data_IF_470706987122
#
_entry.id   IF_470706987122
#
_cell.length_a   1.000
_cell.length_b   1.000
_cell.length_c   1.000
_cell.angle_alpha   90.00
_cell.angle_beta   90.00
_cell.angle_gamma   90.00
#
_symmetry.space_group_name_H-M   'P 1'
#
loop_
_entity.id
_entity.type
_entity.pdbx_description
1 polymer ?
#
# COMPACT_ATOMS: atom_id res chain seq x y z
N UNK A 1 0.87 16.45 -1.04
CA UNK A 1 2.40 15.73 -0.70
C UNK A 1 3.36 15.06 -2.06
N UNK A 2 4.55 15.15 -1.66
CA UNK A 2 5.32 14.47 -2.78
C UNK A 2 5.45 12.93 -2.51
N UNK A 3 5.72 11.99 -3.19
CA UNK A 3 5.98 10.63 -3.31
C UNK A 3 7.05 10.86 -2.33
N UNK A 4 7.11 9.22 -1.77
CA UNK A 4 7.76 8.69 -0.79
C UNK A 4 7.99 7.46 -1.09
N UNK A 5 9.08 6.39 -1.22
CA UNK A 5 9.99 5.28 -1.14
C UNK A 5 9.25 4.72 0.42
N UNK A 6 8.26 3.52 0.06
CA UNK A 6 7.45 2.71 0.72
C UNK A 6 8.37 1.90 1.90
N UNK A 7 10.27 1.54 1.23
CA UNK A 7 11.42 0.94 2.02
C UNK A 7 11.57 1.81 2.91
N UNK A 8 11.40 2.96 2.87
CA UNK A 8 11.62 4.22 3.63
C UNK A 8 11.12 4.00 4.94
N UNK A 9 10.16 3.38 5.14
CA UNK A 9 9.43 2.96 6.27
C UNK A 9 9.39 1.46 7.19
N UNK A 10 10.62 0.35 6.57
CA UNK A 10 10.88 -0.76 6.44
C UNK A 10 10.59 -1.02 8.00
N UNK A 11 9.98 -1.95 8.61
CA UNK A 11 9.73 -2.32 9.80
C UNK A 11 11.22 -2.91 10.31
N UNK A 12 11.30 -2.65 11.75
CA UNK A 12 12.49 -2.75 12.71
C UNK A 12 12.30 -4.49 12.93
N UNK A 13 12.80 -5.35 13.61
CA UNK A 13 13.49 -6.88 14.18
C UNK A 13 11.54 -6.59 14.91
N UNK A 14 11.33 -5.49 16.03
CA UNK A 14 10.28 -5.56 17.04
C UNK A 14 9.19 -5.41 16.49
N UNK A 15 9.22 -4.06 15.36
CA UNK A 15 7.58 -4.05 14.15
C UNK A 15 6.84 -5.38 13.82
N UNK A 16 7.83 -6.09 13.22
CA UNK A 16 7.65 -7.13 12.83
C UNK A 16 7.18 -8.61 13.41
N UNK A 17 7.77 -8.47 15.01
CA UNK A 17 7.48 -9.91 15.52
C UNK A 17 5.89 -9.18 16.60
N UNK A 18 5.79 -8.02 16.89
CA UNK A 18 4.89 -7.74 17.63
C UNK A 18 3.93 -6.66 16.83
N UNK A 19 2.38 -7.22 16.92
CA UNK A 19 1.40 -6.78 16.61
C UNK A 19 0.97 -5.38 16.71
N UNK A 20 1.17 -5.18 18.50
CA UNK A 20 0.66 -3.94 19.09
C UNK A 20 1.69 -3.00 18.39
N UNK A 21 3.23 -2.93 18.64
CA UNK A 21 4.02 -2.44 18.36
C UNK A 21 3.85 -1.93 17.13
N UNK A 22 3.98 -2.65 16.13
CA UNK A 22 3.46 -2.41 14.85
C UNK A 22 2.10 -1.26 14.84
N UNK A 23 1.48 -1.70 15.44
CA UNK A 23 -0.35 -1.05 15.16
C UNK A 23 0.12 0.59 15.38
N UNK A 24 0.43 0.86 16.59
CA UNK A 24 1.26 1.99 17.43
C UNK A 24 1.88 2.80 16.38
N UNK A 25 2.47 2.58 15.12
CA UNK A 25 3.24 2.95 14.75
C UNK A 25 1.86 4.37 13.82
N UNK A 26 2.72 5.59 13.43
CA UNK A 26 2.12 6.08 12.34
C UNK A 26 1.12 6.00 11.59
N UNK A 27 -0.18 6.18 11.38
CA UNK A 27 -0.48 6.21 10.16
C UNK A 27 -0.06 6.09 8.61
N UNK A 28 1.23 6.99 8.76
CA UNK A 28 1.66 6.42 7.12
C UNK A 28 2.74 5.52 6.90
N UNK A 29 3.27 5.53 8.28
CA UNK A 29 4.18 4.32 8.63
C UNK A 29 3.54 3.08 8.25
N UNK A 30 2.27 2.52 9.34
CA UNK A 30 1.64 1.09 9.32
C UNK A 30 1.24 1.04 7.92
N UNK A 31 0.56 2.17 6.88
CA UNK A 31 0.76 1.84 5.59
C UNK A 31 1.42 1.71 4.74
N UNK A 32 2.45 2.43 4.57
CA UNK A 32 4.16 2.48 3.87
C UNK A 32 4.69 0.76 4.24
N UNK A 33 4.84 0.34 5.47
CA UNK A 33 5.04 -0.94 5.22
C UNK A 33 4.47 -1.73 6.94
N UNK A 34 3.39 -2.61 6.57
CA UNK A 34 2.46 -3.47 7.03
C UNK A 34 1.03 -3.65 6.86
N UNK A 35 -0.02 -2.41 6.05
CA UNK A 35 -1.03 -2.45 5.54
C UNK A 35 -1.27 -1.90 4.64
N UNK A 36 -0.37 -2.37 3.57
CA UNK A 36 -0.09 -0.99 2.45
C UNK A 36 -1.40 -1.90 1.17
N UNK A 37 -1.85 -3.14 1.20
CA UNK A 37 -2.78 -3.74 0.78
C UNK A 37 -4.00 -3.65 1.03
N UNK A 38 -3.94 -3.41 2.32
CA UNK A 38 -5.36 -2.98 3.32
C UNK A 38 -6.05 -1.49 2.74
N UNK A 39 -4.86 -0.60 2.98
CA UNK A 39 -5.34 0.58 2.20
C UNK A 39 -5.67 0.78 0.89
N UNK A 40 -4.78 0.40 -0.34
CA UNK A 40 -5.44 -0.09 -1.42
C UNK A 40 -6.37 -0.37 -2.06
N UNK A 41 -7.38 -1.95 -1.05
CA UNK A 41 -8.26 -2.22 -1.45
C UNK A 41 -9.36 -1.78 -0.76
N UNK A 42 -9.10 -0.60 0.23
CA UNK A 42 -10.08 0.30 1.09
C UNK A 42 -10.41 1.60 0.54
N UNK A 43 -9.08 1.94 -0.48
CA UNK A 43 -9.34 3.15 -1.26
C UNK A 43 -10.05 2.99 -2.39
N UNK A 44 -9.93 1.58 -3.24
CA UNK A 44 -11.21 1.66 -4.01
C UNK A 44 -12.52 1.11 -3.65
N UNK A 45 -12.71 0.62 -2.53
CA UNK A 45 -13.77 0.14 -2.33
C UNK A 45 -14.41 1.12 -1.78
N UNK A 46 -13.92 2.41 -1.35
CA UNK A 46 -14.50 3.57 -1.13
C UNK A 46 -14.62 4.48 -2.01
N UNK A 47 -14.64 4.00 -3.36
CA UNK A 47 -15.39 5.06 -4.69
C UNK A 47 -15.66 4.20 -5.56
N UNK A 48 -16.86 3.36 -5.35
CA UNK A 48 -17.40 2.60 -6.42
C UNK A 48 -17.77 2.97 -7.30
N UNK A 49 -17.90 3.65 -7.86
CA UNK A 49 -17.57 4.68 -8.81
C UNK A 49 -16.89 5.27 -9.84
N UNK A 50 -15.85 4.58 -9.50
CA UNK A 50 -14.33 4.93 -9.77
C UNK A 50 -13.56 3.12 -10.47
N UNK A 51 -13.50 3.36 -11.33
CA UNK A 51 -13.01 1.97 -12.08
C UNK A 51 -11.28 1.74 -11.30
N UNK A 52 -10.97 1.89 -10.11
CA UNK A 52 -9.92 1.97 -9.10
C UNK A 52 -9.58 0.76 -9.42
N UNK A 53 -8.19 0.48 -9.91
CA UNK A 53 -7.43 -0.78 -10.15
C UNK A 53 -6.37 -1.03 -8.71
N UNK A 54 -6.23 -2.17 -8.48
CA UNK A 54 -4.87 -2.80 -7.77
C UNK A 54 -3.59 -2.83 -8.39
N UNK A 55 -2.43 -2.17 -7.86
CA UNK A 55 -0.99 -2.66 -8.36
C UNK A 55 -0.16 -2.34 -7.12
N UNK A 56 0.97 -3.37 -7.83
CA UNK A 56 1.76 -3.44 -6.95
C UNK A 56 3.01 -3.44 -7.34
N UNK A 57 4.38 -3.51 -6.48
CA UNK A 57 5.60 -3.92 -7.03
C UNK A 57 6.09 -4.77 -6.61
N UNK A 58 7.10 -5.49 -7.22
CA UNK A 58 7.82 -6.14 -6.48
C UNK A 58 9.79 -5.96 -6.89
N UNK A 59 10.68 -6.65 -6.89
CA UNK A 59 12.02 -6.81 -7.38
C UNK A 59 11.98 -7.78 -8.07
N UNK A 60 13.16 -7.57 -9.43
CA UNK A 60 13.32 -8.79 -10.80
C UNK A 60 13.66 -9.68 -9.97
N UNK A 61 12.63 -10.93 -10.33
CA UNK A 61 12.97 -12.34 -10.30
C UNK A 61 12.10 -12.67 -9.14
N UNK A 62 11.48 -11.41 -8.34
CA UNK A 62 11.39 -12.21 -6.70
C UNK A 62 9.41 -12.42 -6.97
N UNK A 63 8.97 -13.17 -6.34
CA UNK A 63 7.68 -13.80 -6.76
C UNK A 63 6.77 -12.73 -5.65
N UNK A 64 7.26 -11.99 -4.49
CA UNK A 64 6.42 -11.45 -3.38
C UNK A 64 5.95 -9.88 -4.12
N UNK A 65 5.12 -9.57 -3.83
CA UNK A 65 4.72 -7.85 -3.97
C UNK A 65 5.28 -7.25 -2.47
N UNK A 66 6.06 -6.06 -2.92
CA UNK A 66 6.05 -5.46 -1.16
C UNK A 66 6.09 -4.71 -1.03
N UNK A 67 5.24 -3.53 -2.10
CA UNK A 67 4.53 -2.95 -1.77
C UNK A 67 3.00 -2.51 -2.63
N UNK A 68 1.98 -2.18 -2.44
CA UNK A 68 0.79 -2.54 -3.02
C UNK A 68 -0.17 -0.89 -3.11
N UNK A 69 -0.65 -0.47 -3.69
CA UNK A 69 -1.18 1.07 -4.08
C UNK A 69 -2.49 0.63 -4.77
N UNK A 70 -3.49 1.94 -4.54
CA UNK A 70 -4.59 2.28 -5.84
C UNK A 70 -4.15 2.81 -6.60
N UNK A 71 -5.05 2.47 -7.91
CA UNK A 71 -4.00 3.07 -9.61
C UNK A 71 -5.51 3.28 -10.04
N UNK A 72 -5.53 4.91 -10.29
CA UNK A 72 -6.66 4.99 -11.39
C UNK A 72 -5.89 6.29 -12.22
N UNK A 73 -6.33 6.10 -13.68
CA UNK A 73 -5.96 7.53 -14.52
C UNK A 73 -4.69 7.77 -14.41
N UNK A 74 -3.78 6.89 -13.87
CA UNK A 74 -2.18 7.60 -14.40
C UNK A 74 -1.78 7.96 -12.88
N UNK A 75 -2.74 8.20 -11.92
CA UNK A 75 -2.48 8.58 -10.81
C UNK A 75 -2.52 7.24 -9.60
N UNK A 76 -1.97 6.98 -8.93
CA UNK A 76 -1.47 5.75 -7.49
C UNK A 76 -1.63 6.97 -6.03
N UNK A 77 -2.35 6.17 -5.31
CA UNK A 77 -2.78 6.31 -3.95
C UNK A 77 -2.08 5.16 -3.21
N UNK A 78 -0.91 6.16 -2.44
CA UNK A 78 -0.61 4.70 -1.17
C UNK A 78 -0.18 5.67 0.04
N UNK A 79 0.84 5.42 1.14
CA UNK A 79 0.66 6.11 1.93
C UNK A 79 0.89 7.23 1.91
N UNK A 80 1.56 7.81 0.90
CA UNK A 80 2.39 9.11 0.44
C UNK A 80 0.66 10.17 -0.29
N UNK A 81 -0.08 9.30 0.23
CA UNK A 81 -1.66 10.38 -0.33
C UNK A 81 -1.67 9.66 -2.55
N UNK A 82 -2.48 10.69 -3.13
CA UNK A 82 -2.38 10.99 -4.32
C UNK A 82 -1.32 11.28 -4.90
N UNK A 83 -0.61 10.57 -5.92
CA UNK A 83 0.65 11.00 -6.51
C UNK A 83 0.32 10.80 -8.17
N UNK A 84 0.88 11.19 -8.74
CA UNK A 84 1.45 10.38 -10.55
C UNK A 84 2.32 9.17 -10.10
N UNK A 85 1.36 8.03 -10.62
CA UNK A 85 1.99 6.77 -10.62
C UNK A 85 3.47 6.88 -11.07
N UNK A 86 4.08 7.45 -12.02
CA UNK A 86 5.15 7.36 -12.45
C UNK A 86 6.15 7.80 -11.65
N UNK A 87 5.94 8.98 -10.59
CA UNK A 87 6.78 9.41 -9.36
C UNK A 87 6.35 8.69 -8.38
N UNK A 88 5.82 7.79 -7.76
CA UNK A 88 5.38 6.51 -7.23
C UNK A 88 6.86 5.75 -7.37
N UNK A 89 6.97 5.17 -8.56
CA UNK A 89 7.45 4.07 -9.25
C UNK A 89 9.07 4.73 -9.19
N UNK A 90 9.02 5.80 -9.41
CA UNK A 90 10.67 6.72 -9.83
C UNK A 90 11.18 6.55 -8.16
N UNK A 91 10.41 7.31 -6.99
CA UNK A 91 11.08 7.07 -5.65
C UNK A 91 11.31 5.56 -5.18
N UNK A 92 10.60 4.71 -5.33
CA UNK A 92 10.78 3.35 -4.90
C UNK A 92 11.64 2.81 -5.72
N UNK A 93 11.84 2.43 -6.76
CA UNK A 93 13.09 2.69 -8.10
C UNK A 93 14.11 3.32 -7.37
N UNK A 94 14.60 4.38 -6.69
CA UNK A 94 15.63 4.49 -6.60
C UNK A 94 16.07 4.25 -4.89
N UNK A 95 14.91 4.15 -4.09
CA UNK A 95 15.46 3.97 -2.96
C UNK A 95 15.78 2.53 -2.89
N UNK A 96 15.37 1.59 -3.71
CA UNK A 96 15.89 0.07 -3.64
C UNK A 96 17.26 0.06 -4.36
N UNK A 97 17.41 0.83 -5.40
CA UNK A 97 18.80 0.92 -6.09
C UNK A 97 18.76 0.16 -7.51
N UNK A 98 17.73 -0.60 -8.06
CA UNK A 98 17.36 -1.49 -8.67
C UNK A 98 16.09 -0.89 -9.59
N UNK A 99 15.50 -0.97 -10.40
CA UNK A 99 14.35 -1.36 -11.42
C UNK A 99 13.13 -2.57 -10.52
N UNK A 100 12.28 -2.02 -10.72
CA UNK A 100 10.90 -2.41 -10.13
C UNK A 100 10.13 -3.03 -11.21
N UNK A 101 9.51 -4.61 -10.71
CA UNK A 101 8.25 -4.72 -11.67
C UNK A 101 6.70 -4.29 -11.16
N UNK A 102 6.52 -3.41 -12.07
CA UNK A 102 4.44 -3.38 -11.89
C UNK A 102 3.87 -4.43 -12.22
N UNK A 103 2.85 -4.89 -11.25
CA UNK A 103 2.24 -5.61 -11.46
C UNK A 103 0.82 -4.94 -11.01
N UNK A 104 -0.31 -5.48 -12.94
CA UNK A 104 -1.76 -5.08 -11.89
C UNK A 104 -2.12 -6.33 -11.31
N UNK A 105 -2.82 -6.15 -9.69
CA UNK A 105 -3.36 -7.49 -9.35
C UNK A 105 -4.89 -7.53 -9.53
N UNK A 106 -5.09 -8.71 -9.75
CA UNK A 106 -6.36 -9.26 -10.02
C UNK A 106 -6.93 -10.15 -9.12
N UNK A 107 -6.46 -10.67 -8.42
CA UNK A 107 -6.91 -11.15 -7.18
C UNK A 107 -7.68 -10.23 -6.05
N UNK A 108 -8.38 -11.53 -5.47
CA UNK A 108 -9.41 -10.64 -4.54
C UNK A 108 -8.38 -10.68 -2.93
N UNK A 109 -8.72 -9.92 -2.14
CA UNK A 109 -7.78 -9.28 -1.01
C UNK A 109 -7.55 -10.86 0.21
N UNK A 110 -8.62 -11.84 -0.10
CA UNK A 110 -8.09 -13.20 0.65
C UNK A 110 -7.14 -13.86 -0.23
N UNK A 111 -7.03 -13.82 -2.03
CA UNK A 111 -6.00 -14.59 -2.29
C UNK A 111 -4.88 -13.87 -2.38
N UNK A 112 -5.11 -12.53 -2.69
CA UNK A 112 -3.56 -11.81 -2.96
C UNK A 112 -2.86 -12.09 -1.33
N UNK A 113 -3.52 -11.63 -0.05
CA UNK A 113 -3.29 -11.98 1.32
C UNK A 113 -2.27 -13.39 1.23
N UNK A 114 -2.83 -14.37 0.95
CA UNK A 114 -2.91 -15.95 0.88
C UNK A 114 -1.12 -16.40 0.01
N UNK A 115 -1.26 -15.93 -1.24
CA UNK A 115 -0.33 -16.18 -2.36
C UNK A 115 1.09 -15.14 -1.87
N UNK A 116 0.82 -13.97 -1.33
CA UNK A 116 1.42 -12.78 -1.16
C UNK A 116 2.21 -12.80 0.40
N UNK A 117 1.51 -13.80 1.48
CA UNK A 117 1.91 -13.40 3.21
C UNK A 117 1.59 -12.50 3.59
N UNK A 118 0.57 -11.55 2.93
CA UNK A 118 0.06 -10.54 3.95
C UNK A 118 -0.98 -10.83 5.07
N UNK A 119 -1.01 -10.06 5.65
CA UNK A 119 -1.72 -10.02 6.63
C UNK A 119 -3.37 -9.89 6.24
N UNK A 120 -4.34 -11.00 6.59
CA UNK A 120 -6.02 -10.24 6.45
C UNK A 120 -6.23 -9.20 7.28
N UNK A 121 -7.34 -9.05 7.70
CA UNK A 121 -7.56 -7.84 8.39
C UNK A 121 -7.87 -8.09 9.79
N UNK A 122 -8.31 -9.36 10.24
CA UNK A 122 -8.86 -9.99 11.06
C UNK A 122 -6.96 -10.81 11.48
N UNK A 123 -6.14 -10.66 11.27
CA UNK A 123 -4.74 -10.92 11.60
C UNK A 123 -3.66 -9.88 12.11
N UNK A 124 -4.78 -8.26 12.43
CA UNK A 124 -3.53 -7.26 12.99
C UNK A 124 -4.48 -7.05 14.66
N UNK A 125 -3.81 -6.28 14.76
CA UNK A 125 -4.41 -5.85 16.46
C UNK A 125 -5.42 -5.34 16.84
N UNK A 126 -5.79 -4.84 16.13
CA UNK A 126 -7.02 -4.38 15.76
C UNK A 126 -7.86 -4.08 14.01
N UNK A 127 -9.07 -3.82 13.58
CA UNK A 127 -9.22 -4.03 12.58
C UNK A 127 -8.74 -2.55 11.58
N UNK A 128 -7.71 -2.87 10.88
CA UNK A 128 -7.10 -1.43 10.19
C UNK A 128 -8.35 -0.98 9.38
N UNK A 129 -9.80 -1.41 8.43
CA UNK A 129 -10.48 -0.67 7.78
C UNK A 129 -10.91 0.24 7.75
N UNK A 130 -11.18 1.00 9.23
CA UNK A 130 -11.82 2.23 9.70
C UNK A 130 -10.89 3.29 9.79
N UNK A 131 -9.20 2.27 10.12
CA UNK A 131 -8.04 3.42 9.90
C UNK A 131 -7.78 3.58 8.67
N UNK A 132 -8.15 2.72 7.64
CA UNK A 132 -7.61 3.15 6.51
C UNK A 132 -8.60 3.83 5.56
N UNK A 133 -10.34 4.07 6.08
CA UNK A 133 -10.82 4.69 5.47
C UNK A 133 -10.77 6.27 6.11
N UNK A 134 -10.35 6.54 7.08
CA UNK A 134 -10.12 7.97 7.77
C UNK A 134 -9.03 8.37 7.29
N UNK A 135 -7.75 7.72 7.00
CA UNK A 135 -6.87 8.11 6.48
C UNK A 135 -6.86 8.58 4.90
N UNK A 136 -7.71 7.77 3.78
CA UNK A 136 -8.12 7.95 2.72
C UNK A 136 -8.63 9.46 3.09
N UNK A 137 -9.48 9.73 3.89
CA UNK A 137 -10.57 10.73 4.15
C UNK A 137 -9.37 12.41 3.65
N UNK A 138 -8.49 12.03 4.55
CA UNK A 138 -7.15 13.21 4.71
C UNK A 138 -7.03 13.92 3.38
N UNK A 139 -7.10 12.93 2.39
CA UNK A 139 -6.39 13.32 0.55
C UNK A 139 -7.51 13.68 -0.18
N UNK A 140 -7.25 14.68 -0.61
CA UNK A 140 -7.95 15.19 -2.07
C UNK A 140 -7.68 14.49 -2.87
N UNK A 141 -8.71 13.58 -3.74
CA UNK A 141 -8.61 12.76 -5.00
C UNK A 141 -8.51 13.28 -6.02
N UNK A 142 -7.35 13.30 -7.44
CA UNK A 142 -7.59 13.84 -8.18
C UNK A 142 -8.74 14.50 -9.28
N UNK A 143 -9.95 13.53 -9.32
CA UNK A 143 -11.11 13.85 -9.64
C UNK A 143 -12.21 15.05 -8.80
N UNK A 144 -11.58 15.47 -7.76
CA UNK A 144 -12.56 16.05 -6.57
C UNK A 144 -12.31 17.46 -7.31
#
# INVERSE_FOLDING_TARGET
MAARAAGAFRRTPIERSDQRVAWDRTDQAFFAAGACHILAWVCRDSYPDRSIQIAGVRLPGQRQVFHTYAAWDGWAFDHSGWNLEPQLLAVNTNFEGQPLERLKITDGLAEFCQKHHHRMPNQYWHDPCPRARDYIGRYIPPWA
#
